data_IF_142129129359
#
_entry.id   IF_142129129359
#
_cell.length_a   1.000
_cell.length_b   1.000
_cell.length_c   1.000
_cell.angle_alpha   90.00
_cell.angle_beta   90.00
_cell.angle_gamma   90.00
#
_symmetry.space_group_name_H-M   'P 1'
#
loop_
_entity.id
_entity.type
_entity.pdbx_description
1 polymer ?
#
# COMPACT_ATOMS: atom_id res chain seq x y z
N UNK A 1 8.78 18.01 8.27
CA UNK A 1 8.61 18.22 6.52
C UNK A 1 7.45 16.67 6.59
N UNK A 2 6.58 17.29 5.53
CA UNK A 2 5.36 15.69 5.69
C UNK A 2 5.07 15.81 3.54
N UNK A 3 5.69 14.33 3.21
CA UNK A 3 5.13 14.11 1.63
C UNK A 3 3.70 13.00 1.63
N UNK A 4 3.16 13.71 0.43
CA UNK A 4 1.35 12.64 0.67
C UNK A 4 1.44 11.98 -0.77
N UNK A 5 1.49 10.97 -1.01
CA UNK A 5 0.82 9.88 -1.92
C UNK A 5 -0.36 9.06 -1.72
N UNK A 6 -1.68 9.80 -2.70
CA UNK A 6 -3.28 9.48 -2.36
C UNK A 6 -3.41 9.65 -3.89
N UNK A 7 -4.02 9.11 -4.45
CA UNK A 7 -4.77 9.19 -5.86
C UNK A 7 -5.95 10.10 -5.76
N UNK A 8 -6.55 10.12 -4.78
CA UNK A 8 -7.69 11.39 -4.47
C UNK A 8 -7.58 12.98 -4.15
N UNK A 9 -7.73 14.04 -5.24
CA UNK A 9 -7.05 15.17 -4.61
C UNK A 9 -8.27 15.69 -3.56
N UNK A 10 -9.31 15.80 -3.33
CA UNK A 10 -10.16 15.44 -2.07
C UNK A 10 -9.44 15.31 -1.10
N UNK A 11 -8.87 13.88 -0.22
CA UNK A 11 -8.40 13.27 0.43
C UNK A 11 -7.32 14.11 0.59
N UNK A 12 -6.19 14.70 -0.04
CA UNK A 12 -5.12 15.30 -0.32
C UNK A 12 -5.44 16.28 0.64
N UNK A 13 -6.81 17.08 0.48
CA UNK A 13 -6.58 18.64 0.55
C UNK A 13 -7.29 18.35 1.79
N UNK A 14 -8.28 17.51 2.22
CA UNK A 14 -8.30 17.18 3.78
C UNK A 14 -6.94 16.90 4.74
N UNK A 15 -6.11 16.07 3.83
CA UNK A 15 -4.88 15.43 4.68
C UNK A 15 -4.10 16.78 5.08
N UNK A 16 -4.40 17.75 4.23
CA UNK A 16 -3.72 19.23 4.00
C UNK A 16 -4.25 19.98 4.95
N UNK A 17 -5.72 20.42 4.94
CA UNK A 17 -6.10 21.25 5.84
C UNK A 17 -5.92 20.54 7.51
N UNK A 18 -5.55 19.55 7.97
CA UNK A 18 -5.76 18.70 8.96
C UNK A 18 -4.44 18.46 9.47
N UNK A 19 -2.94 18.71 8.48
CA UNK A 19 -1.83 18.66 9.07
C UNK A 19 -1.43 20.32 9.36
N UNK A 20 -2.50 21.32 8.53
CA UNK A 20 -2.15 23.00 8.90
C UNK A 20 -2.40 23.34 10.12
N UNK A 21 -3.33 22.87 11.17
CA UNK A 21 -4.03 23.00 12.12
C UNK A 21 -2.84 22.77 13.25
N UNK A 22 -1.95 22.58 12.40
CA UNK A 22 0.15 22.10 13.52
C UNK A 22 1.01 22.57 12.51
N UNK A 23 1.28 24.03 13.35
CA UNK A 23 2.10 25.11 12.77
C UNK A 23 3.57 24.73 12.74
N UNK A 24 4.02 23.57 12.95
CA UNK A 24 5.44 22.89 13.13
C UNK A 24 5.43 21.72 12.08
N UNK A 25 4.02 21.82 11.29
CA UNK A 25 4.10 20.70 10.11
C UNK A 25 4.01 21.44 8.43
N UNK A 26 4.88 21.04 7.79
CA UNK A 26 4.67 21.58 6.53
C UNK A 26 4.41 20.25 5.72
N UNK A 27 3.63 20.43 4.63
CA UNK A 27 3.17 19.61 3.80
C UNK A 27 4.17 20.31 2.67
N UNK A 28 5.21 19.76 2.49
CA UNK A 28 6.16 19.70 0.82
C UNK A 28 6.01 19.45 -0.54
N UNK A 29 5.09 18.20 -0.47
CA UNK A 29 4.31 18.03 -1.91
C UNK A 29 3.36 16.87 -1.73
N UNK A 30 2.98 16.53 -2.63
CA UNK A 30 1.47 15.82 -3.10
C UNK A 30 2.03 15.18 -4.17
N UNK A 31 1.47 13.39 -4.60
CA UNK A 31 1.88 13.26 -5.71
C UNK A 31 -0.04 12.22 -5.74
N UNK A 32 -0.44 12.25 -7.12
CA UNK A 32 -1.49 11.06 -7.71
C UNK A 32 -1.18 9.43 -7.79
N UNK A 33 0.20 9.94 -8.49
CA UNK A 33 0.44 8.50 -8.63
C UNK A 33 1.95 7.82 -8.28
N UNK A 34 2.07 6.89 -8.15
CA UNK A 34 3.59 6.01 -7.55
C UNK A 34 4.69 6.32 -8.74
N UNK A 35 4.62 6.56 -9.39
CA UNK A 35 5.48 6.52 -10.26
C UNK A 35 6.42 7.67 -10.12
N UNK A 36 6.33 8.93 -9.93
CA UNK A 36 6.61 9.97 -9.59
C UNK A 36 7.46 10.03 -7.84
N UNK A 37 7.08 9.34 -6.86
CA UNK A 37 7.13 9.51 -5.84
C UNK A 37 8.92 9.33 -5.37
N UNK A 38 9.07 8.83 -5.63
CA UNK A 38 10.76 8.84 -5.91
C UNK A 38 11.39 9.69 -6.14
N UNK A 39 11.19 10.23 -6.96
CA UNK A 39 11.91 11.66 -7.73
C UNK A 39 11.75 12.75 -6.37
N UNK A 40 10.19 12.56 -6.72
CA UNK A 40 9.38 13.95 -5.44
C UNK A 40 10.57 13.20 -4.25
N UNK A 41 10.65 12.49 -3.68
CA UNK A 41 11.30 12.40 -2.41
C UNK A 41 12.78 12.43 -2.26
N UNK A 42 13.27 12.77 -4.13
CA UNK A 42 14.93 13.31 -3.94
C UNK A 42 15.01 14.50 -3.84
N UNK A 43 13.81 15.14 -4.43
CA UNK A 43 13.76 16.67 -4.96
C UNK A 43 14.10 17.79 -3.17
N UNK A 44 12.77 17.03 -2.51
CA UNK A 44 12.28 17.45 -1.14
C UNK A 44 13.04 16.77 0.42
N UNK A 45 13.25 17.42 1.13
CA UNK A 45 13.35 16.49 2.01
C UNK A 45 12.50 16.38 3.00
N UNK A 46 12.00 15.13 3.38
CA UNK A 46 10.94 14.43 4.23
C UNK A 46 10.79 13.73 4.97
N UNK A 47 10.23 14.58 6.04
CA UNK A 47 10.37 13.20 7.08
C UNK A 47 9.25 12.17 7.51
N UNK A 48 8.43 12.52 6.86
CA UNK A 48 7.20 11.33 7.08
C UNK A 48 6.26 11.76 5.72
N UNK A 49 5.96 10.30 5.09
CA UNK A 49 5.65 9.96 3.80
C UNK A 49 3.96 9.62 4.74
N UNK A 50 2.94 10.37 3.96
CA UNK A 50 1.54 9.51 4.23
C UNK A 50 1.48 8.78 2.76
N UNK A 51 0.99 7.39 3.05
CA UNK A 51 1.05 6.80 1.77
C UNK A 51 -0.39 5.97 1.93
N UNK A 52 -0.99 6.21 0.47
CA UNK A 52 -2.33 5.45 0.63
C UNK A 52 -1.38 4.12 0.02
N UNK A 53 -1.81 3.02 -0.17
CA UNK A 53 -1.19 1.83 -0.90
C UNK A 53 -2.19 1.26 -2.15
N UNK A 54 -3.18 1.91 -1.93
CA UNK A 54 -4.00 2.08 -3.70
C UNK A 54 -3.85 2.80 -4.28
N UNK A 55 -2.71 2.99 -4.24
CA UNK A 55 -2.27 4.23 -5.74
C UNK A 55 -1.87 4.04 -7.06
N UNK A 56 -2.66 3.93 -8.06
CA UNK A 56 -2.19 3.81 -9.51
C UNK A 56 -0.70 4.14 -9.81
N UNK A 57 -0.13 3.07 -10.73
CA UNK A 57 1.41 3.71 -11.43
C UNK A 57 1.24 5.32 -11.52
N UNK A 58 0.52 5.13 -13.23
CA UNK A 58 0.75 6.19 -13.49
C UNK A 58 -1.14 6.99 -14.52
N UNK A 59 -1.32 8.07 -14.85
CA UNK A 59 -3.01 7.96 -15.41
C UNK A 59 -3.52 6.86 -16.91
N UNK A 60 -2.19 6.74 -17.17
CA UNK A 60 -2.30 5.37 -18.45
C UNK A 60 -1.77 4.16 -17.77
N UNK A 61 -1.25 3.86 -16.80
CA UNK A 61 -1.29 2.74 -16.42
C UNK A 61 -1.88 2.62 -14.51
N UNK A 62 -3.54 2.42 -14.82
CA UNK A 62 -4.17 1.95 -13.64
C UNK A 62 -3.58 0.83 -12.54
N UNK A 63 -3.03 0.23 -12.82
CA UNK A 63 -2.54 -0.61 -11.84
C UNK A 63 -1.28 -0.24 -11.02
N UNK A 64 -1.80 -1.23 -9.39
CA UNK A 64 -1.28 -1.29 -8.32
C UNK A 64 0.17 -1.05 -8.28
N UNK A 65 0.92 -0.10 -7.47
CA UNK A 65 2.91 -0.84 -7.73
C UNK A 65 2.49 -2.27 -6.48
N UNK A 66 3.18 -3.55 -6.84
CA UNK A 66 3.53 -3.86 -5.60
C UNK A 66 3.90 -3.11 -4.06
N UNK A 67 3.27 -3.25 -3.24
CA UNK A 67 3.66 -2.06 -1.99
C UNK A 67 4.53 -2.31 -0.76
N UNK A 68 4.73 -3.59 -1.16
CA UNK A 68 6.23 -4.46 -0.57
C UNK A 68 7.08 -3.99 -1.43
N UNK A 69 7.64 -3.83 -2.86
CA UNK A 69 8.07 -3.32 -3.79
C UNK A 69 8.48 -2.00 -3.30
N UNK A 70 7.42 -1.21 -3.32
CA UNK A 70 7.72 0.54 -3.25
C UNK A 70 8.53 0.73 -2.13
N UNK A 71 7.81 0.17 -0.68
CA UNK A 71 8.22 0.68 0.71
C UNK A 71 9.56 0.09 0.66
N UNK A 72 9.63 -0.77 0.05
CA UNK A 72 10.80 -1.31 0.12
C UNK A 72 12.00 -0.85 -0.72
N UNK A 73 11.93 -0.17 -1.56
CA UNK A 73 12.69 0.65 -2.67
C UNK A 73 12.44 2.17 -1.95
N UNK A 74 11.58 2.24 -1.29
CA UNK A 74 11.71 4.04 -0.35
C UNK A 74 12.81 3.84 1.27
N UNK A 75 12.64 2.72 1.76
CA UNK A 75 13.48 2.02 2.98
C UNK A 75 14.91 2.30 2.52
N UNK A 76 15.33 1.40 1.44
CA UNK A 76 16.51 1.48 0.97
C UNK A 76 16.80 2.96 0.65
N UNK A 77 16.27 3.54 0.04
CA UNK A 77 17.12 4.87 -0.61
C UNK A 77 16.81 6.19 0.55
N UNK A 78 16.08 5.98 1.44
CA UNK A 78 15.56 7.02 2.31
C UNK A 78 15.72 6.57 3.93
N UNK A 79 16.49 6.09 4.75
CA UNK A 79 16.83 5.19 5.40
C UNK A 79 16.04 6.04 6.79
N UNK A 80 16.01 7.42 6.62
CA UNK A 80 15.45 8.46 7.58
C UNK A 80 14.14 8.23 7.87
N UNK A 81 13.24 9.00 6.67
CA UNK A 81 12.53 8.32 6.04
C UNK A 81 11.14 7.66 6.70
N UNK A 82 10.27 7.98 7.66
CA UNK A 82 9.18 7.64 8.35
C UNK A 82 7.57 7.41 7.47
N UNK A 83 7.13 6.31 7.46
CA UNK A 83 6.08 5.74 6.32
C UNK A 83 4.66 5.77 7.08
N UNK A 84 3.80 6.61 7.40
CA UNK A 84 2.43 6.63 7.69
C UNK A 84 1.84 6.20 6.74
N UNK A 85 0.82 5.06 6.53
CA UNK A 85 -0.10 4.26 5.62
C UNK A 85 -1.71 4.55 6.40
N UNK A 86 -2.25 5.07 5.21
CA UNK A 86 -3.49 5.60 5.68
C UNK A 86 -4.39 4.97 4.69
N UNK A 87 -4.70 4.20 4.57
CA UNK A 87 -5.91 3.25 3.79
C UNK A 87 -7.15 2.53 4.27
N UNK A 88 -8.15 2.21 2.81
CA UNK A 88 -9.63 1.68 3.56
C UNK A 88 -9.19 0.51 3.64
N UNK A 89 -7.90 -0.19 3.29
CA UNK A 89 -7.90 -2.09 3.94
C UNK A 89 -7.60 -2.19 5.21
N UNK A 90 -8.82 -3.24 6.15
CA UNK A 90 -8.58 -3.03 7.13
C UNK A 90 -8.30 -4.87 7.67
N UNK A 91 -7.99 -5.12 6.39
CA UNK A 91 -7.70 -7.32 6.89
C UNK A 91 -6.61 -7.18 7.65
N UNK A 92 -6.43 -7.96 8.35
CA UNK A 92 -5.50 -8.84 9.44
C UNK A 92 -4.05 -8.44 8.71
N UNK A 93 -4.26 -9.77 7.31
CA UNK A 93 -2.95 -9.98 6.52
C UNK A 93 -2.28 -8.66 5.70
N UNK A 94 -2.91 -7.84 5.28
CA UNK A 94 -2.76 -7.04 4.84
C UNK A 94 -1.93 -5.95 5.96
N UNK A 95 -3.00 -5.32 7.20
CA UNK A 95 -1.87 -4.78 8.24
C UNK A 95 -0.75 -5.50 8.66
N UNK A 96 -0.21 -6.85 8.81
CA UNK A 96 0.45 -7.68 9.60
C UNK A 96 1.44 -7.28 8.51
N UNK A 97 1.39 -7.50 6.87
CA UNK A 97 2.49 -7.08 5.97
C UNK A 97 3.46 -6.20 5.87
N UNK A 98 1.65 -5.16 5.87
CA UNK A 98 2.79 -3.24 5.78
C UNK A 98 3.37 -3.04 6.89
N UNK A 99 2.89 -3.35 8.23
CA UNK A 99 3.94 -3.17 9.46
C UNK A 99 4.68 -3.76 9.78
N UNK A 100 4.60 -5.50 9.12
CA UNK A 100 6.37 -6.11 9.12
C UNK A 100 7.31 -5.48 8.22
N UNK A 101 7.01 -4.91 7.00
CA UNK A 101 7.99 -4.21 5.85
C UNK A 101 8.70 -2.96 6.53
N UNK A 102 8.13 -2.66 7.95
CA UNK A 102 9.09 -1.58 8.51
C UNK A 102 8.52 0.06 8.53
N UNK A 103 6.70 -0.17 8.37
CA UNK A 103 6.56 1.17 8.59
C UNK A 103 5.68 1.41 9.78
N UNK A 104 6.27 2.46 9.91
CA UNK A 104 6.25 3.57 11.29
C UNK A 104 4.41 4.15 11.71
N UNK A 105 3.72 3.74 11.12
CA UNK A 105 2.26 3.82 11.63
C UNK A 105 1.07 2.90 10.17
N UNK A 106 -0.09 2.65 10.82
CA UNK A 106 -1.12 2.26 9.98
C UNK A 106 -2.83 3.15 10.66
N UNK A 107 -2.97 3.75 9.57
CA UNK A 107 -4.52 4.26 9.91
C UNK A 107 -5.53 4.09 8.69
N UNK A 108 -6.87 3.50 9.36
CA UNK A 108 -7.67 3.15 8.30
C UNK A 108 -8.86 4.98 8.09
N UNK A 109 -8.48 4.61 6.55
CA UNK A 109 -9.60 6.37 6.07
C UNK A 109 -10.55 6.53 6.89
N UNK A 110 -11.18 5.85 7.27
CA UNK A 110 -12.72 5.61 8.07
C UNK A 110 -12.39 5.76 9.83
N UNK A 111 -11.26 5.73 10.26
CA UNK A 111 -11.37 6.51 11.33
C UNK A 111 -10.92 7.73 11.72
N UNK A 112 -12.33 8.44 11.93
CA UNK A 112 -12.29 9.84 11.62
C UNK A 112 -11.76 10.66 13.07
N UNK A 113 -11.37 9.90 14.29
CA UNK A 113 -10.83 10.02 15.33
C UNK A 113 -9.32 10.46 14.98
N UNK A 114 -8.85 9.22 14.49
CA UNK A 114 -7.07 9.18 14.04
C UNK A 114 -7.13 10.31 13.06
N UNK A 115 -7.64 10.13 11.98
CA UNK A 115 -7.69 11.65 11.12
C UNK A 115 -7.92 12.94 11.34
N UNK A 116 -8.99 13.09 12.23
CA UNK A 116 -8.85 14.54 13.26
C UNK A 116 -7.66 14.57 13.91
N UNK A 117 -6.89 13.49 14.74
CA UNK A 117 -5.68 13.62 15.20
C UNK A 117 -4.25 13.73 14.38
N UNK A 118 -4.48 13.83 12.65
CA UNK A 118 -3.27 13.48 12.16
C UNK A 118 -2.51 14.37 12.06
N UNK A 119 -2.33 15.66 12.27
CA UNK A 119 -0.84 16.23 13.05
C UNK A 119 -0.46 15.48 14.40
N UNK A 120 -0.95 15.33 15.20
CA UNK A 120 -0.10 14.87 16.57
C UNK A 120 0.46 13.48 16.21
N UNK A 121 -0.29 12.61 15.29
CA UNK A 121 0.28 11.29 14.91
C UNK A 121 1.64 11.29 14.00
N UNK A 122 1.39 12.71 13.01
CA UNK A 122 2.29 12.74 12.50
C UNK A 122 3.92 13.26 13.34
N UNK A 123 4.07 13.85 14.79
CA UNK A 123 4.65 13.88 15.03
C UNK A 123 5.09 13.10 15.96
N UNK A 124 4.40 12.01 16.32
CA UNK A 124 4.49 10.58 16.91
C UNK A 124 5.99 10.08 16.17
N UNK A 125 5.17 9.96 14.73
CA UNK A 125 5.56 8.89 13.70
C UNK A 125 6.88 9.76 13.26
N UNK A 126 7.10 11.48 13.19
CA UNK A 126 8.35 11.96 12.92
C UNK A 126 9.66 11.81 14.23
N UNK A 127 8.94 11.60 15.43
CA UNK A 127 10.01 11.17 16.13
C UNK A 127 10.30 10.15 16.72
N UNK A 128 9.77 8.99 15.66
CA UNK A 128 10.29 7.18 15.39
C UNK A 128 9.26 6.51 16.28
N UNK A 129 7.96 7.14 17.27
CA UNK A 129 7.09 6.39 17.81
C UNK A 129 6.34 5.55 16.10
N UNK A 130 5.30 4.59 16.92
CA UNK A 130 4.96 3.46 15.73
C UNK A 130 3.59 4.11 16.68
N UNK A 131 2.28 4.98 15.36
CA UNK A 131 1.20 4.76 15.62
C UNK A 131 0.08 3.56 14.86
N UNK A 132 -0.76 3.09 15.65
CA UNK A 132 -1.96 2.21 14.95
C UNK A 132 -3.55 2.49 15.58
N UNK A 133 -3.94 2.93 14.79
CA UNK A 133 -5.85 3.19 15.23
C UNK A 133 -6.01 2.24 15.99
N UNK A 134 -6.91 2.30 16.56
CA UNK A 134 -7.52 1.66 17.87
C UNK A 134 -8.00 0.29 17.01
N UNK A 135 -8.77 0.42 16.12
CA UNK A 135 -9.26 -0.71 14.99
C UNK A 135 -8.29 -1.24 14.58
N UNK A 136 -7.21 -0.65 14.29
CA UNK A 136 -6.45 -1.24 13.31
C UNK A 136 -5.09 -2.19 14.51
N UNK A 137 -4.98 -1.45 15.49
CA UNK A 137 -4.30 -2.35 16.78
C UNK A 137 -5.29 -3.64 17.29
N UNK A 138 -6.70 -3.87 17.50
CA UNK A 138 -7.46 -4.77 17.85
C UNK A 138 -7.17 -5.74 16.77
N UNK A 139 -7.67 -5.45 15.50
CA UNK A 139 -7.22 -6.74 14.52
C UNK A 139 -5.92 -6.93 14.56
N UNK A 140 -5.21 -6.35 14.57
CA UNK A 140 -3.33 -6.57 14.64
C UNK A 140 -3.49 -8.00 16.03
N UNK A 141 -3.96 -7.63 16.82
CA UNK A 141 -3.21 -8.49 18.08
C UNK A 141 -4.80 -9.53 17.94
N UNK A 142 -6.14 -9.43 17.75
CA UNK A 142 -6.99 -10.12 18.43
C UNK A 142 -8.00 -10.74 17.20
N UNK A 143 -7.23 -10.33 16.12
CA UNK A 143 -7.94 -10.78 14.65
C UNK A 143 -7.79 -12.25 14.35
N UNK A 144 -8.64 -13.18 14.13
CA UNK A 144 -8.36 -14.39 13.61
C UNK A 144 -7.64 -14.43 12.77
N UNK A 145 -6.14 -15.55 12.23
CA UNK A 145 -5.71 -15.75 11.29
C UNK A 145 -6.81 -16.65 10.21
N UNK A 146 -7.66 -16.53 9.51
CA UNK A 146 -7.82 -16.88 8.58
C UNK A 146 -6.02 -16.94 7.54
N UNK A 147 -5.92 -18.13 7.48
CA UNK A 147 -4.55 -18.70 7.43
C UNK A 147 -3.97 -18.83 6.10
N UNK A 148 -4.31 -17.93 4.99
CA UNK A 148 -3.27 -18.02 4.37
C UNK A 148 -2.16 -17.67 4.31
N UNK A 149 -1.00 -18.51 4.99
CA UNK A 149 0.37 -18.55 5.17
C UNK A 149 0.89 -18.33 3.80
N UNK A 150 0.70 -17.52 3.39
CA UNK A 150 1.46 -17.35 1.94
C UNK A 150 2.95 -16.65 2.76
N UNK A 151 4.26 -16.72 2.06
CA UNK A 151 5.06 -16.49 3.01
C UNK A 151 5.21 -15.01 2.32
N UNK A 152 6.07 -14.07 2.55
CA UNK A 152 6.81 -12.73 2.26
C UNK A 152 7.20 -12.94 0.50
N UNK A 153 8.35 -13.99 0.29
CA UNK A 153 8.21 -14.23 -1.49
C UNK A 153 7.12 -14.60 -2.28
N UNK A 154 6.05 -15.52 -1.45
CA UNK A 154 4.53 -15.91 -2.17
C UNK A 154 4.15 -14.89 -2.51
N UNK A 155 3.84 -14.00 -1.43
CA UNK A 155 3.00 -12.32 -1.48
C UNK A 155 3.88 -11.68 -2.42
N UNK A 156 5.07 -11.70 -2.47
CA UNK A 156 5.82 -10.62 -3.61
C UNK A 156 5.80 -11.08 -5.03
N UNK A 157 5.35 -12.36 -5.38
CA UNK A 157 5.20 -12.95 -6.73
C UNK A 157 3.76 -12.82 -7.05
N UNK A 158 2.92 -12.91 -6.36
CA UNK A 158 1.46 -12.88 -6.53
C UNK A 158 1.12 -11.39 -6.58
N UNK A 159 2.05 -10.65 -6.14
CA UNK A 159 2.08 -8.86 -5.89
C UNK A 159 2.29 -8.25 -7.49
N UNK A 160 3.35 -8.96 -7.86
CA UNK A 160 3.86 -8.90 -9.41
C UNK A 160 2.99 -9.38 -10.27
N UNK A 161 2.41 -10.66 -9.90
CA UNK A 161 1.84 -10.73 -11.58
C UNK A 161 0.22 -10.47 -10.80
N UNK A 162 -0.30 -9.68 -10.39
CA UNK A 162 -1.30 -8.68 -9.86
C UNK A 162 -0.88 -6.94 -10.63
N UNK A 163 0.21 -6.68 -10.55
CA UNK A 163 0.44 -5.53 -10.97
C UNK A 163 1.01 -5.42 -12.44
N UNK A 164 1.13 -6.87 -13.30
CA UNK A 164 1.47 -6.45 -14.36
C UNK A 164 0.93 -8.37 -14.96
N UNK A 165 -0.40 -7.88 -14.86
CA UNK A 165 -1.09 -9.03 -15.49
C UNK A 165 -1.15 -9.93 -16.72
N UNK A 166 -0.16 -8.83 -17.67
CA UNK A 166 -0.31 -9.55 -19.29
C UNK A 166 1.12 -10.13 -19.23
N UNK A 167 1.93 -10.43 -18.62
CA UNK A 167 3.32 -10.73 -18.38
C UNK A 167 3.37 -11.72 -18.35
N UNK A 168 3.93 -12.90 -19.00
CA UNK A 168 4.44 -14.42 -18.50
C UNK A 168 5.25 -14.59 -17.51
N UNK A 169 5.62 -15.68 -16.90
CA UNK A 169 6.38 -16.37 -15.51
C UNK A 169 7.96 -15.74 -15.77
N UNK A 170 8.24 -16.12 -16.83
CA UNK A 170 9.58 -15.49 -17.22
C UNK A 170 9.96 -13.82 -17.74
N UNK A 171 9.05 -12.89 -17.99
CA UNK A 171 8.82 -11.55 -17.58
C UNK A 171 8.60 -11.08 -16.60
N UNK A 172 7.81 -11.95 -15.50
CA UNK A 172 7.74 -11.55 -14.04
C UNK A 172 8.93 -12.19 -13.54
N UNK A 173 9.60 -13.43 -13.85
CA UNK A 173 10.95 -13.36 -13.16
C UNK A 173 11.65 -12.91 -13.53
N UNK A 174 12.33 -11.99 -14.47
CA UNK A 174 13.34 -11.11 -15.32
C UNK A 174 12.97 -9.78 -14.45
N UNK A 175 11.80 -9.22 -14.13
CA UNK A 175 11.38 -8.31 -12.97
C UNK A 175 11.61 -8.40 -11.37
N UNK A 176 11.81 -9.43 -10.85
CA UNK A 176 12.21 -9.56 -10.10
C UNK A 176 13.38 -10.22 -9.68
N UNK A 177 14.25 -10.23 -10.89
CA UNK A 177 16.03 -10.98 -10.48
C UNK A 177 16.06 -12.25 -9.98
N UNK A 178 14.81 -13.06 -10.59
CA UNK A 178 14.95 -14.65 -9.91
C UNK A 178 14.58 -15.68 -11.28
N UNK A 179 15.00 -16.64 -11.23
CA UNK A 179 14.69 -18.02 -12.05
C UNK A 179 13.10 -17.79 -12.71
N UNK A 180 12.94 -17.90 -14.20
CA UNK A 180 11.55 -18.45 -14.04
C UNK A 180 10.88 -19.44 -13.47
N UNK A 181 12.27 -20.85 -13.29
CA UNK A 181 11.48 -22.11 -12.40
C UNK A 181 10.99 -21.29 -10.83
N UNK A 182 11.56 -20.47 -10.73
CA UNK A 182 11.36 -19.98 -8.97
C UNK A 182 10.13 -19.57 -9.01
N UNK A 183 9.43 -18.81 -9.67
CA UNK A 183 8.43 -18.42 -9.87
C UNK A 183 7.13 -19.25 -10.56
N UNK A 184 7.58 -19.89 -11.27
CA UNK A 184 6.62 -21.39 -11.20
C UNK A 184 6.29 -21.99 -9.77
N UNK A 185 6.94 -22.24 -8.99
CA UNK A 185 7.29 -23.04 -7.68
C UNK A 185 6.53 -22.14 -6.86
N UNK A 186 7.00 -20.67 -6.51
CA UNK A 186 6.38 -20.09 -5.84
C UNK A 186 4.28 -19.75 -6.32
N UNK A 187 4.45 -19.75 -7.05
CA UNK A 187 2.66 -19.98 -7.64
C UNK A 187 2.49 -20.95 -7.50
N UNK A 188 3.28 -22.50 -7.66
CA UNK A 188 2.43 -23.62 -7.59
C UNK A 188 2.22 -23.76 -5.55
N UNK A 189 2.80 -23.47 -5.14
CA UNK A 189 2.43 -23.53 -3.53
C UNK A 189 1.52 -22.11 -3.42
N UNK A 190 1.56 -21.07 -3.90
CA UNK A 190 0.21 -20.05 -3.90
C UNK A 190 -1.08 -20.64 -4.42
N UNK A 191 -1.21 -21.38 -5.38
CA UNK A 191 -2.47 -22.30 -5.69
C UNK A 191 -2.94 -23.19 -4.68
N UNK A 192 -1.98 -23.91 -4.23
CA UNK A 192 -2.42 -24.84 -3.23
C UNK A 192 -3.14 -23.91 -1.89
N UNK A 193 -1.90 -23.47 -1.38
CA UNK A 193 -2.39 -22.63 -0.23
C UNK A 193 -3.59 -21.89 -0.20
N UNK A 194 -3.70 -21.11 -1.48
CA UNK A 194 -5.28 -20.22 -1.55
C UNK A 194 -6.63 -21.51 -2.14
N UNK A 195 -6.42 -22.49 -2.56
CA UNK A 195 -6.98 -23.75 -2.71
C UNK A 195 -7.60 -22.98 -4.20
N UNK A 196 -6.79 -22.83 -5.41
CA UNK A 196 -7.25 -22.24 -6.67
C UNK A 196 -6.54 -22.94 -7.92
N UNK A 197 -6.96 -22.95 -9.12
CA UNK A 197 -6.22 -24.07 -9.85
C UNK A 197 -5.22 -23.26 -10.91
N UNK A 198 -5.27 -21.41 -10.84
CA UNK A 198 -4.37 -20.33 -11.69
C UNK A 198 -4.26 -19.17 -11.35
N UNK A 199 -3.81 -18.37 -11.74
CA UNK A 199 -2.85 -17.23 -11.59
C UNK A 199 -4.28 -16.11 -10.93
N UNK A 200 -5.17 -16.27 -12.04
CA UNK A 200 -6.20 -14.99 -12.31
C UNK A 200 -7.08 -15.51 -11.03
N UNK A 201 -7.23 -16.54 -10.50
CA UNK A 201 -8.08 -16.99 -9.57
C UNK A 201 -7.27 -16.69 -7.86
N UNK A 202 -6.01 -16.83 -8.11
CA UNK A 202 -4.87 -16.68 -6.86
C UNK A 202 -5.05 -14.74 -6.84
N UNK A 203 -5.28 -14.26 -7.73
CA UNK A 203 -5.31 -12.82 -7.35
C UNK A 203 -6.62 -12.20 -6.57
N UNK A 204 -7.48 -13.09 -7.68
CA UNK A 204 -9.07 -12.16 -7.03
C UNK A 204 -9.18 -12.88 -5.68
N UNK A 205 -9.15 -14.33 -5.43
CA UNK A 205 -8.69 -14.76 -3.67
C UNK A 205 -7.81 -14.01 -3.06
N UNK A 206 -6.85 -13.30 -3.54
CA UNK A 206 -5.81 -12.66 -2.26
C UNK A 206 -6.04 -11.37 -2.41
N UNK A 207 -7.51 -10.99 -3.24
CA UNK A 207 -7.73 -9.24 -3.10
C UNK A 207 -9.20 -9.00 -2.29
N UNK A 208 -9.92 -10.85 -2.74
CA UNK A 208 -10.97 -11.19 -2.02
C UNK A 208 -10.52 -11.27 -0.47
N UNK A 209 -9.38 -12.05 0.20
CA UNK A 209 -9.09 -11.58 1.41
C UNK A 209 -8.39 -10.79 1.93
N UNK A 210 -7.92 -9.39 1.27
CA UNK A 210 -7.48 -8.58 1.63
C UNK A 210 -5.77 -8.77 1.95
N UNK A 211 -5.01 -10.28 0.70
CA UNK A 211 -3.84 -9.72 0.47
C UNK A 211 -2.94 -9.25 -0.11
N UNK A 212 -4.17 -8.80 -1.12
CA UNK A 212 -3.62 -7.83 -2.46
C UNK A 212 -4.66 -6.48 -2.45
N UNK A 213 -4.17 -5.47 -2.92
CA UNK A 213 -5.24 -3.97 -3.32
C UNK A 213 -6.13 -4.80 -4.24
N UNK A 214 -7.28 -4.24 -3.85
CA UNK A 214 -8.55 -4.16 -5.06
C UNK A 214 -8.27 -3.37 -5.92
N UNK A 215 -8.94 -3.57 -7.00
CA UNK A 215 -9.41 -2.76 -8.22
C UNK A 215 -10.80 -2.09 -7.64
N UNK A 216 -10.51 -1.07 -7.49
CA UNK A 216 -11.49 -0.33 -7.24
C UNK A 216 -12.58 0.02 -9.06
N UNK A 217 -13.77 -0.88 -8.88
CA UNK A 217 -14.14 -0.23 -10.12
C UNK A 217 -14.80 1.20 -10.31
N UNK A 218 -14.01 1.34 -11.40
CA UNK A 218 -14.97 2.78 -11.92
C UNK A 218 -16.48 3.01 -11.69
N UNK A 219 -16.42 3.92 -11.12
CA UNK A 219 -18.19 4.21 -11.01
C UNK A 219 -18.80 3.83 -12.55
N UNK A 220 -19.44 2.98 -12.48
CA UNK A 220 -20.40 2.98 -13.86
C UNK A 220 -20.40 4.39 -14.41
N UNK A 221 -20.09 5.06 -15.55
CA UNK A 221 -20.73 6.04 -16.09
C UNK A 221 -22.06 5.95 -16.19
N UNK A 222 -22.90 6.77 -15.41
CA UNK A 222 -23.94 6.79 -15.56
C UNK A 222 -24.96 7.20 -16.92
N UNK A 223 -25.52 5.80 -17.57
CA UNK A 223 -26.18 6.40 -19.18
C UNK A 223 -26.94 7.36 -18.62
N UNK A 224 -26.43 8.66 -19.07
CA UNK A 224 -27.34 9.69 -19.27
C UNK A 224 -28.58 9.34 -19.97
N UNK A 225 -29.37 9.07 -19.61
CA UNK A 225 -30.89 8.87 -20.29
C UNK A 225 -31.39 10.51 -20.45
N UNK A 226 -31.15 10.55 -22.08
CA UNK A 226 -32.52 11.48 -22.37
C UNK A 226 -33.58 12.78 -21.70
#
# INVERSE_FOLDING_TARGET
>A
TVAILEDHQSTIDGYQFRLSENSKIKVVASRLFSQDLIKMLETDPVDVLILDINVPISQENRNIQPIHKLIGEISNRFADLKILVITMYNQRAMIKTIMGIGTSGYILKDDFDSIRKLGHIVEIVANGGIYMSERVRDKFINGNDTDTNLTQRELEVLSMCSAYPDDNTGEIATKMGIANSTVRNFLHKIYIKLQVHGRTAAILKARQIGLLPGIEELPKTGNSLV
#
